data_IF_742093171432
#
_entry.id   IF_742093171432
#
_cell.length_a   1.000
_cell.length_b   1.000
_cell.length_c   1.000
_cell.angle_alpha   90.00
_cell.angle_beta   90.00
_cell.angle_gamma   90.00
#
_symmetry.space_group_name_H-M   'P 1'
#
loop_
_entity.id
_entity.type
_entity.pdbx_description
1 polymer ?
#
# COMPACT_ATOMS: atom_id res chain seq x y z
N UNK A 1 38.46 7.19 -25.37
CA UNK A 1 39.26 6.28 -23.58
C UNK A 1 37.24 6.08 -23.17
N UNK A 2 37.23 4.76 -23.04
CA UNK A 2 35.53 4.66 -22.24
C UNK A 2 36.04 4.32 -20.70
N UNK A 3 35.58 5.63 -20.10
CA UNK A 3 35.87 5.36 -18.67
C UNK A 3 35.71 3.39 -18.03
N UNK A 4 36.28 2.84 -17.79
CA UNK A 4 36.05 1.81 -16.84
C UNK A 4 35.21 2.59 -15.10
N UNK A 5 34.49 2.39 -15.49
CA UNK A 5 33.50 3.13 -14.25
C UNK A 5 33.93 2.50 -12.92
N UNK A 6 34.51 1.83 -12.06
CA UNK A 6 34.85 0.42 -11.14
C UNK A 6 33.41 0.16 -10.52
N UNK A 7 33.26 -1.15 -10.12
CA UNK A 7 32.14 -1.52 -9.48
C UNK A 7 31.87 -0.95 -7.79
N UNK A 8 30.52 -0.28 -7.75
CA UNK A 8 30.32 0.63 -6.42
C UNK A 8 30.14 -0.60 -4.93
N UNK A 9 31.46 -0.44 -4.32
CA UNK A 9 30.94 -1.57 -2.92
C UNK A 9 29.16 -1.79 -2.51
N UNK A 10 29.23 -2.86 -1.88
CA UNK A 10 28.10 -2.42 -1.27
C UNK A 10 28.12 -1.89 0.27
N UNK A 11 26.87 -0.90 0.59
CA UNK A 11 26.76 0.00 1.30
C UNK A 11 25.62 0.19 1.45
N UNK A 12 25.25 0.96 3.00
CA UNK A 12 23.96 1.27 3.39
C UNK A 12 23.92 2.52 3.75
N UNK A 13 22.73 3.59 3.72
CA UNK A 13 22.98 4.83 3.05
C UNK A 13 21.61 5.29 4.56
N UNK A 14 21.35 6.05 5.42
CA UNK A 14 20.78 6.80 6.53
C UNK A 14 19.68 7.76 5.36
N UNK A 15 18.68 7.76 4.93
CA UNK A 15 17.97 8.85 4.21
C UNK A 15 16.30 9.28 5.19
N UNK A 16 16.27 10.72 4.79
CA UNK A 16 15.46 10.97 5.51
C UNK A 16 14.65 12.35 4.72
N UNK A 17 13.52 11.55 4.58
CA UNK A 17 12.60 12.43 3.97
C UNK A 17 11.49 13.84 4.56
N UNK A 18 10.73 15.09 3.93
CA UNK A 18 10.08 16.27 5.53
C UNK A 18 9.21 16.51 3.65
N UNK A 19 8.07 16.24 3.76
CA UNK A 19 6.82 16.77 3.51
C UNK A 19 5.76 17.00 3.98
N UNK A 20 4.68 17.99 3.49
CA UNK A 20 3.41 18.67 3.30
C UNK A 20 3.00 17.80 2.84
N UNK A 21 2.05 16.82 3.53
CA UNK A 21 0.68 15.94 2.90
C UNK A 21 -0.73 17.17 3.12
N UNK A 22 -1.67 16.90 1.72
CA UNK A 22 -2.63 17.58 1.71
C UNK A 22 -3.81 17.06 1.89
N UNK A 23 -4.50 16.39 2.68
CA UNK A 23 -5.20 15.36 2.82
C UNK A 23 -6.72 16.21 2.88
N UNK A 24 -7.65 15.94 1.64
CA UNK A 24 -9.40 16.80 1.73
C UNK A 24 -10.05 16.61 2.96
N UNK A 25 -10.93 17.22 2.93
CA UNK A 25 -12.11 16.68 3.94
C UNK A 25 -12.82 15.58 3.84
N UNK A 26 -12.65 15.08 4.53
CA UNK A 26 -13.36 13.33 5.03
C UNK A 26 -13.69 13.35 6.24
N UNK A 27 -14.80 12.48 6.76
CA UNK A 27 -15.66 12.07 7.66
C UNK A 27 -14.28 10.92 8.45
N UNK A 28 -14.88 10.89 9.87
CA UNK A 28 -14.50 9.44 10.36
C UNK A 28 -14.74 8.12 9.49
N UNK A 29 -14.34 7.07 8.82
CA UNK A 29 -14.21 5.98 8.38
C UNK A 29 -15.53 5.35 8.75
N UNK A 30 -15.80 5.23 9.87
CA UNK A 30 -17.04 4.62 10.40
C UNK A 30 -18.16 5.18 10.82
N UNK A 31 -17.97 6.38 9.30
CA UNK A 31 -19.51 6.89 8.92
C UNK A 31 -19.88 6.59 7.46
N UNK A 32 -19.02 5.87 6.84
CA UNK A 32 -18.91 5.84 5.23
C UNK A 32 -19.21 4.81 5.27
N UNK A 33 -20.67 4.93 4.26
CA UNK A 33 -21.76 3.92 3.56
C UNK A 33 -21.19 2.60 3.16
N UNK A 34 -19.58 3.00 2.63
CA UNK A 34 -18.90 1.70 2.11
C UNK A 34 -18.03 1.02 3.47
N UNK A 35 -17.79 1.58 4.12
CA UNK A 35 -16.92 1.00 5.24
C UNK A 35 -17.88 -0.60 5.54
N UNK A 36 -18.79 -0.65 5.32
CA UNK A 36 -19.44 -2.23 5.46
C UNK A 36 -18.71 -3.32 3.83
N UNK A 37 -18.19 -2.80 3.63
CA UNK A 37 -17.77 -3.29 1.93
C UNK A 37 -16.20 -3.80 2.35
N UNK A 38 -15.72 -2.90 2.96
CA UNK A 38 -14.60 -3.32 3.74
C UNK A 38 -14.35 -4.55 5.13
N UNK A 39 -15.40 -3.82 5.62
CA UNK A 39 -15.65 -5.06 6.44
C UNK A 39 -16.14 -6.72 6.31
N UNK A 40 -17.14 -6.84 5.16
CA UNK A 40 -17.01 -7.84 4.14
C UNK A 40 -16.20 -8.35 3.98
N UNK A 41 -15.33 -7.75 2.87
CA UNK A 41 -14.28 -8.46 2.33
C UNK A 41 -13.27 -8.95 3.69
N UNK A 42 -12.93 -8.18 4.85
CA UNK A 42 -11.70 -8.45 5.81
C UNK A 42 -12.47 -9.66 6.40
N UNK A 43 -13.74 -10.28 6.56
CA UNK A 43 -14.42 -11.07 7.17
C UNK A 43 -14.55 -12.41 6.29
N UNK A 44 -14.55 -11.92 4.91
CA UNK A 44 -14.30 -13.14 3.97
C UNK A 44 -13.35 -13.15 3.87
N UNK A 45 -11.97 -13.02 3.58
CA UNK A 45 -10.71 -12.89 3.17
C UNK A 45 -9.40 -13.35 4.84
N UNK A 46 -9.64 -12.68 6.02
CA UNK A 46 -9.18 -12.66 7.40
C UNK A 46 -8.34 -13.96 7.25
N UNK A 47 -9.55 -15.37 6.97
CA UNK A 47 -8.89 -16.75 8.05
C UNK A 47 -8.23 -17.10 7.00
N UNK A 48 -7.70 -17.13 5.35
CA UNK A 48 -7.16 -17.50 4.11
C UNK A 48 -6.05 -16.43 4.26
N UNK A 49 -6.07 -15.59 4.79
CA UNK A 49 -4.86 -13.78 4.25
C UNK A 49 -3.59 -14.29 4.46
N UNK A 50 -2.62 -13.62 3.64
CA UNK A 50 -1.37 -14.07 3.90
C UNK A 50 -0.84 -12.66 3.44
N UNK A 51 0.10 -11.84 4.14
CA UNK A 51 1.00 -11.12 3.91
C UNK A 51 0.93 -10.84 2.37
N UNK A 52 1.24 -9.58 1.68
CA UNK A 52 1.69 -9.57 0.32
C UNK A 52 3.19 -9.80 0.00
N UNK A 53 3.89 -9.63 1.19
CA UNK A 53 5.73 -9.84 0.78
C UNK A 53 5.30 -11.50 0.56
N UNK A 54 4.71 -12.28 1.76
CA UNK A 54 5.27 -13.75 2.21
C UNK A 54 4.13 -14.27 0.90
N UNK A 55 3.00 -13.86 0.03
CA UNK A 55 2.65 -14.17 -1.23
C UNK A 55 3.16 -14.15 -2.36
N UNK A 56 4.28 -13.04 -2.54
CA UNK A 56 4.96 -12.65 -3.30
C UNK A 56 6.42 -13.94 -3.28
N UNK A 57 6.45 -13.89 -2.11
CA UNK A 57 7.93 -15.01 -1.88
C UNK A 57 7.68 -16.66 -1.25
N UNK A 58 6.24 -16.65 -2.63
CA UNK A 58 5.85 -18.16 -2.40
C UNK A 58 5.79 -19.10 -0.87
N UNK A 59 5.31 -17.88 0.41
CA UNK A 59 4.74 -18.48 1.22
C UNK A 59 5.64 -18.37 2.65
N UNK A 60 6.81 -17.43 1.80
CA UNK A 60 8.07 -17.24 2.84
C UNK A 60 7.84 -16.16 3.71
N UNK A 61 7.50 -16.46 5.00
CA UNK A 61 6.91 -15.53 6.32
C UNK A 61 8.23 -14.94 7.31
N UNK A 62 9.49 -15.08 6.66
CA UNK A 62 11.08 -15.04 7.03
C UNK A 62 10.69 -13.42 7.63
N UNK A 63 10.27 -12.42 7.20
CA UNK A 63 9.97 -10.75 7.33
C UNK A 63 8.86 -10.45 7.62
N UNK A 64 7.66 -11.27 8.00
CA UNK A 64 6.66 -11.04 8.93
C UNK A 64 6.32 -10.83 9.97
N UNK A 65 6.21 -9.97 10.36
CA UNK A 65 6.02 -9.90 12.27
C UNK A 65 4.60 -8.78 12.64
N UNK A 66 3.79 -9.47 13.54
CA UNK A 66 2.83 -8.93 13.94
C UNK A 66 0.96 -9.41 13.35
N UNK A 67 0.41 -9.31 13.70
CA UNK A 67 -1.17 -9.73 12.60
C UNK A 67 -1.29 -8.78 11.40
N UNK A 68 -2.09 -9.27 10.96
CA UNK A 68 -2.67 -9.06 9.42
C UNK A 68 -3.44 -7.61 9.38
N UNK A 69 -2.91 -7.04 8.47
CA UNK A 69 -3.95 -5.54 8.85
C UNK A 69 -4.43 -5.24 7.10
N UNK A 70 -5.62 -4.93 6.89
CA UNK A 70 -5.74 -4.59 5.43
C UNK A 70 -5.49 -2.83 5.15
N UNK A 71 -4.70 -2.76 3.52
CA UNK A 71 -4.60 -1.67 3.14
C UNK A 71 -4.84 -1.16 2.29
N UNK A 72 -5.43 0.22 2.23
CA UNK A 72 -5.31 0.25 0.40
C UNK A 72 -4.58 0.90 -0.70
N UNK A 73 -4.64 -0.09 -1.15
CA UNK A 73 -2.99 -0.32 -2.03
C UNK A 73 -2.83 0.93 -2.90
N UNK A 74 -3.82 1.93 -3.52
CA UNK A 74 -3.87 2.76 -4.40
C UNK A 74 -4.24 4.25 -4.03
N UNK A 75 -5.69 4.13 -3.94
CA UNK A 75 -6.33 5.20 -3.32
C UNK A 75 -6.47 5.09 -1.62
N UNK A 76 -5.96 5.81 -0.42
CA UNK A 76 -6.47 5.90 0.60
C UNK A 76 -7.55 6.29 1.38
N UNK A 77 -8.53 6.23 2.32
CA UNK A 77 -9.66 6.41 2.56
C UNK A 77 -9.81 7.98 2.89
N UNK A 78 -8.66 8.08 3.14
CA UNK A 78 -8.69 9.31 3.62
C UNK A 78 -8.20 10.68 2.91
N UNK A 79 -8.20 10.26 1.01
CA UNK A 79 -7.71 10.99 -0.01
C UNK A 79 -8.49 10.81 -0.82
N UNK A 80 -10.16 9.70 -0.56
CA UNK A 80 -10.90 9.32 -1.74
C UNK A 80 -12.11 10.66 -2.17
N UNK A 81 -12.37 11.52 -1.41
CA UNK A 81 -12.87 13.05 -2.06
C UNK A 81 -11.73 14.16 -3.05
N UNK A 82 -10.68 13.43 -2.45
CA UNK A 82 -9.72 14.20 -3.77
C UNK A 82 -9.66 13.46 -5.27
N UNK A 83 -10.21 12.81 -5.44
CA UNK A 83 -10.26 12.03 -6.51
C UNK A 83 -10.10 12.15 -7.73
N UNK A 84 -8.86 12.31 -8.60
CA UNK A 84 -9.36 12.96 -10.16
C UNK A 84 -9.89 11.97 -10.67
N UNK A 85 -11.21 10.96 -11.08
CA UNK A 85 -12.15 10.35 -11.36
C UNK A 85 -11.81 10.24 -12.82
N UNK A 86 -10.84 11.19 -13.70
CA UNK A 86 -10.72 11.10 -15.36
C UNK A 86 -9.40 10.36 -14.97
N UNK A 87 -8.76 10.36 -14.49
CA UNK A 87 -7.31 9.60 -14.58
C UNK A 87 -7.68 8.37 -13.89
N UNK A 88 -7.91 8.17 -12.43
CA UNK A 88 -8.55 6.95 -11.96
C UNK A 88 -9.45 5.92 -13.56
N UNK A 89 -10.13 6.35 -13.64
CA UNK A 89 -11.04 5.89 -15.04
C UNK A 89 -10.09 4.89 -16.30
N UNK A 90 -9.26 6.26 -16.47
CA UNK A 90 -7.71 5.57 -17.53
C UNK A 90 -7.06 3.84 -16.72
N UNK A 91 -7.36 4.34 -15.41
CA UNK A 91 -5.99 2.71 -14.88
C UNK A 91 -7.00 1.89 -14.52
N UNK A 92 -8.35 1.87 -14.06
CA UNK A 92 -9.05 1.56 -13.92
C UNK A 92 -10.51 1.79 -14.39
N UNK A 93 -11.11 0.77 -15.49
CA UNK A 93 -12.32 1.62 -16.10
C UNK A 93 -13.69 0.86 -15.46
N UNK A 94 -14.66 1.60 -15.43
CA UNK A 94 -15.90 1.57 -14.79
C UNK A 94 -16.18 2.34 -13.66
N UNK A 95 -15.13 3.12 -13.15
CA UNK A 95 -15.30 4.12 -11.78
C UNK A 95 -15.48 5.57 -11.93
N UNK A 96 -15.26 6.17 -12.95
CA UNK A 96 -15.89 7.38 -12.95
C UNK A 96 -17.15 8.04 -12.72
N UNK A 97 -18.06 7.48 -12.12
CA UNK A 97 -18.82 7.81 -11.08
C UNK A 97 -19.01 8.39 -9.79
N UNK A 98 -18.84 9.74 -9.47
CA UNK A 98 -18.22 10.21 -8.08
C UNK A 98 -19.09 9.63 -6.93
N UNK A 99 -20.63 8.93 -7.19
CA UNK A 99 -20.94 8.69 -6.05
C UNK A 99 -21.06 6.62 -5.66
N UNK A 100 -19.52 6.68 -6.57
CA UNK A 100 -19.10 5.03 -6.48
C UNK A 100 -17.49 4.81 -6.50
N UNK A 101 -17.06 6.09 -6.35
CA UNK A 101 -15.55 6.25 -6.11
C UNK A 101 -15.38 5.07 -4.61
N UNK A 102 -15.97 5.52 -3.90
CA UNK A 102 -16.24 4.86 -1.98
C UNK A 102 -16.65 3.65 -2.36
N UNK A 103 -17.11 3.03 -2.92
CA UNK A 103 -17.49 1.62 -3.20
C UNK A 103 -16.00 0.96 -3.63
N UNK A 104 -15.15 1.60 -4.76
CA UNK A 104 -14.08 1.07 -5.36
C UNK A 104 -13.20 1.11 -3.74
N UNK A 105 -12.87 2.09 -3.42
CA UNK A 105 -11.68 2.70 -2.38
C UNK A 105 -12.01 1.73 -1.69
N UNK A 106 -12.99 1.00 -1.01
CA UNK A 106 -13.70 0.12 -0.15
C UNK A 106 -13.29 -1.17 -0.06
N UNK A 107 -12.88 -1.43 -1.97
CA UNK A 107 -13.18 -2.99 -2.37
C UNK A 107 -12.17 -3.85 -2.91
N UNK A 108 -11.82 -5.01 -2.93
CA UNK A 108 -10.56 -5.66 -3.33
C UNK A 108 -9.88 -5.22 -3.84
N UNK A 109 -10.44 -4.74 -5.35
CA UNK A 109 -9.24 -4.21 -6.36
C UNK A 109 -8.20 -3.28 -5.21
N UNK A 110 -8.50 -2.10 -4.55
CA UNK A 110 -7.82 -1.27 -3.96
C UNK A 110 -7.79 -1.91 -2.22
N UNK A 111 -7.91 -3.19 -2.07
CA UNK A 111 -7.30 -3.83 -0.87
C UNK A 111 -6.25 -4.55 -0.81
N UNK A 112 -5.25 -4.52 -0.02
CA UNK A 112 -3.97 -5.88 0.36
C UNK A 112 -3.89 -5.78 1.57
N UNK A 113 -3.91 -7.46 2.14
CA UNK A 113 -3.11 -7.53 3.21
C UNK A 113 -1.71 -7.40 3.18
N UNK A 114 -1.14 -6.63 4.29
CA UNK A 114 0.67 -6.70 4.56
C UNK A 114 0.25 -7.26 6.63
N UNK A 115 1.37 -7.92 7.08
CA UNK A 115 1.22 -7.90 8.38
C UNK A 115 1.85 -6.35 8.93
N UNK A 116 1.32 -6.39 10.07
CA UNK A 116 2.08 -5.06 10.77
C UNK A 116 3.35 -4.39 10.73
N UNK A 117 4.73 -5.11 10.27
CA UNK A 117 5.80 -4.94 9.56
C UNK A 117 5.78 -4.57 8.68
N UNK A 118 4.87 -4.69 7.56
CA UNK A 118 4.98 -4.37 6.02
C UNK A 118 4.13 -2.92 6.18
N UNK A 119 3.53 -2.80 7.02
CA UNK A 119 2.24 -1.93 6.72
C UNK A 119 2.64 -0.62 7.48
N UNK A 120 2.92 -0.65 8.79
CA UNK A 120 3.24 0.29 9.46
C UNK A 120 4.53 0.38 10.61
N UNK A 121 5.28 -0.26 10.16
CA UNK A 121 7.08 -0.36 10.49
C UNK A 121 7.39 0.90 9.87
N UNK A 122 9.04 0.75 10.22
CA UNK A 122 10.17 1.38 10.19
C UNK A 122 9.91 1.53 8.48
N UNK A 123 10.20 0.30 7.68
CA UNK A 123 9.97 -0.15 6.28
C UNK A 123 8.97 -0.27 5.67
N UNK A 124 7.75 0.09 6.56
CA UNK A 124 6.53 -0.55 5.92
C UNK A 124 5.67 0.80 4.79
N UNK A 125 4.45 0.47 4.38
CA UNK A 125 3.59 1.16 3.03
C UNK A 125 3.86 2.77 3.48
N UNK A 126 3.21 2.54 4.54
CA UNK A 126 3.03 3.86 4.99
C UNK A 126 4.09 4.85 5.72
N UNK A 127 5.31 3.90 5.75
CA UNK A 127 6.61 4.91 6.17
C UNK A 127 7.99 4.80 4.91
N UNK A 128 7.95 3.91 4.06
CA UNK A 128 8.91 4.10 2.90
C UNK A 128 8.43 5.19 1.76
N UNK A 129 9.13 5.35 0.84
CA UNK A 129 8.91 5.96 -0.49
C UNK A 129 8.34 4.81 -0.98
N UNK A 130 7.30 4.73 -2.40
CA UNK A 130 6.65 3.78 -2.70
C UNK A 130 7.73 3.18 -3.42
N UNK A 131 8.91 3.53 -4.05
CA UNK A 131 10.01 2.78 -4.83
C UNK A 131 10.53 1.89 -3.96
N UNK A 132 10.95 2.59 -2.70
CA UNK A 132 11.40 1.44 -1.55
C UNK A 132 10.76 0.18 -1.42
N UNK A 133 9.85 0.66 -0.96
CA UNK A 133 8.62 0.07 -0.75
C UNK A 133 8.45 -1.50 -1.29
N UNK A 134 8.57 -0.90 -2.53
CA UNK A 134 8.02 -1.88 -4.28
C UNK A 134 9.27 -2.71 -4.20
N UNK A 135 10.30 -2.04 -4.91
CA UNK A 135 11.69 -2.71 -4.25
C UNK A 135 12.30 -3.72 -3.21
N UNK A 136 11.61 -3.45 -2.12
CA UNK A 136 11.79 -4.39 -0.82
C UNK A 136 10.79 -5.89 -1.46
N UNK A 137 9.95 -6.02 -1.92
CA UNK A 137 9.49 -7.13 -2.55
C UNK A 137 10.43 -8.39 -3.12
N UNK A 138 11.14 -7.81 -3.87
CA UNK A 138 12.37 -8.24 -4.71
C UNK A 138 13.64 -8.96 -4.38
N UNK A 139 14.53 -7.44 -3.00
CA UNK A 139 15.48 -7.30 -2.40
C UNK A 139 15.32 -7.51 -0.96
N UNK A 140 16.17 -8.26 -0.70
CA UNK A 140 15.98 -8.93 0.76
C UNK A 140 16.41 -7.80 1.75
N UNK A 141 16.37 -7.43 2.86
CA UNK A 141 16.88 -6.55 4.00
C UNK A 141 16.94 -5.10 3.53
N UNK A 142 16.73 -4.82 2.30
CA UNK A 142 16.94 -3.11 1.81
C UNK A 142 16.16 -2.11 2.72
N UNK A 143 15.45 -2.44 3.86
CA UNK A 143 15.07 -1.33 4.55
C UNK A 143 15.15 -2.15 6.06
N UNK A 144 15.71 -1.73 6.79
CA UNK A 144 15.59 -2.21 8.52
C UNK A 144 15.87 -1.23 9.32
#
# INVERSE_FOLDING_TARGET
MTAHHGEIAAHGQAVAHHYTVHYPAHPPREGDPHYRDFEHYRKATKDTAVCRFAERRRGDTSECAGGLELHHAHVEFSLQNGVDLAVLEADYPGISNPDQVGEWVESAANLVWYCERHHRGHGGVHTASASDFEASVYVRGLIS
#
